data_IF_995780109201
#
_entry.id   IF_995780109201
#
_cell.length_a   1.000
_cell.length_b   1.000
_cell.length_c   1.000
_cell.angle_alpha   90.00
_cell.angle_beta   90.00
_cell.angle_gamma   90.00
#
_symmetry.space_group_name_H-M   'P 1'
#
loop_
_entity.id
_entity.type
_entity.pdbx_description
1 polymer ?
#
# COMPACT_ATOMS: atom_id res chain seq x y z
N UNK A 1 -2.72 -6.45 7.39
CA UNK A 1 -1.97 -7.47 7.26
C UNK A 1 -0.43 -7.75 7.13
N UNK A 2 0.22 -7.12 6.54
CA UNK A 2 1.25 -6.95 6.23
C UNK A 2 1.94 -6.77 7.49
N UNK A 3 1.24 -5.75 8.19
CA UNK A 3 2.25 -5.36 9.29
C UNK A 3 2.18 -6.37 10.35
N UNK A 4 1.20 -7.12 10.67
CA UNK A 4 1.09 -8.18 11.12
C UNK A 4 1.70 -9.48 11.42
N UNK A 5 2.18 -9.27 10.00
CA UNK A 5 2.42 -10.74 9.49
C UNK A 5 3.76 -10.34 9.93
N UNK A 6 4.80 -9.35 9.71
CA UNK A 6 6.08 -8.66 9.74
C UNK A 6 6.30 -8.66 11.57
N UNK A 7 5.37 -7.97 12.13
CA UNK A 7 5.46 -8.29 13.40
C UNK A 7 5.23 -9.21 14.01
N UNK A 8 4.82 -10.56 13.33
CA UNK A 8 5.10 -11.89 14.36
C UNK A 8 6.68 -12.88 14.20
N UNK A 9 6.83 -12.04 12.51
CA UNK A 9 8.20 -13.03 12.48
C UNK A 9 9.33 -12.17 12.77
N UNK A 10 9.38 -10.76 13.60
CA UNK A 10 10.13 -10.08 14.14
C UNK A 10 10.09 -10.47 15.48
N UNK A 11 9.27 -11.00 16.58
CA UNK A 11 8.98 -11.40 17.78
C UNK A 11 9.70 -12.11 18.21
N UNK A 12 10.73 -13.19 17.80
CA UNK A 12 11.14 -14.17 18.13
C UNK A 12 13.19 -13.23 18.56
N UNK A 13 13.18 -12.10 17.84
CA UNK A 13 14.39 -11.01 17.58
C UNK A 13 14.50 -9.65 18.34
N UNK A 14 13.37 -9.28 19.05
CA UNK A 14 13.30 -8.09 19.12
C UNK A 14 11.90 -7.80 19.81
N UNK A 15 11.06 -8.27 21.00
CA UNK A 15 9.67 -8.64 21.28
C UNK A 15 9.06 -7.22 21.81
N UNK A 16 9.76 -6.74 22.59
CA UNK A 16 9.33 -5.11 22.64
C UNK A 16 9.13 -4.02 21.80
N UNK A 17 10.01 -3.95 20.83
CA UNK A 17 10.39 -2.97 19.63
C UNK A 17 9.15 -3.51 18.64
N UNK A 18 9.08 -4.97 18.51
CA UNK A 18 8.33 -5.80 17.47
C UNK A 18 6.51 -5.21 17.78
N UNK A 19 6.58 -5.47 19.00
CA UNK A 19 4.93 -4.90 19.50
C UNK A 19 4.66 -3.90 19.49
N UNK A 20 5.53 -3.05 20.27
CA UNK A 20 5.02 -1.50 20.06
C UNK A 20 5.35 -1.31 17.93
N UNK A 21 6.28 -1.28 17.75
CA UNK A 21 6.41 -0.35 16.14
C UNK A 21 5.95 -1.59 15.17
N UNK A 22 5.36 -2.51 15.28
CA UNK A 22 4.70 -3.72 13.93
C UNK A 22 3.34 -3.82 14.37
N UNK A 23 3.49 -5.13 15.77
CA UNK A 23 1.79 -5.66 16.13
C UNK A 23 0.98 -4.62 16.81
N UNK A 24 1.19 -3.69 17.11
CA UNK A 24 -0.12 -2.62 17.99
C UNK A 24 -0.41 -2.19 16.91
N UNK A 25 0.45 -1.31 15.77
CA UNK A 25 -0.01 -0.66 14.49
C UNK A 25 -1.12 -1.42 14.00
N UNK A 26 -0.77 -2.97 13.61
CA UNK A 26 -0.78 -3.82 12.86
C UNK A 26 -2.03 -3.63 13.20
N UNK A 27 -2.71 -4.56 14.54
CA UNK A 27 -3.88 -4.73 15.02
C UNK A 27 -4.96 -3.97 15.72
N UNK A 28 -3.89 -2.69 15.64
CA UNK A 28 -5.12 -1.41 15.71
C UNK A 28 -5.49 -1.54 14.82
N UNK A 29 -4.59 -1.15 13.72
CA UNK A 29 -5.70 -1.01 12.00
C UNK A 29 -6.29 -2.50 11.43
N UNK A 30 -6.11 -3.33 11.91
CA UNK A 30 -6.90 -4.78 11.37
C UNK A 30 -8.22 -4.52 12.52
N UNK A 31 -7.90 -4.54 13.83
CA UNK A 31 -9.60 -4.32 14.51
C UNK A 31 -10.35 -3.30 13.97
N UNK A 32 -9.25 -2.10 13.72
CA UNK A 32 -10.13 -0.65 13.31
C UNK A 32 -10.64 -1.55 12.25
N UNK A 33 -10.31 -1.67 11.23
CA UNK A 33 -10.78 -2.52 9.61
C UNK A 33 -11.95 -3.79 10.20
N UNK A 34 -11.66 -4.35 11.38
CA UNK A 34 -12.94 -5.41 11.47
C UNK A 34 -13.77 -4.88 11.94
N UNK A 35 -13.87 -3.70 13.15
CA UNK A 35 -14.95 -3.25 13.95
C UNK A 35 -15.48 -2.12 12.88
N UNK A 36 -14.77 -1.75 12.05
CA UNK A 36 -14.90 -0.41 10.96
C UNK A 36 -16.15 -1.16 9.94
N UNK A 37 -15.67 -2.57 9.79
CA UNK A 37 -15.95 -3.44 8.28
C UNK A 37 -17.30 -3.26 8.19
N UNK A 38 -18.20 -3.06 9.08
CA UNK A 38 -19.45 -3.02 9.21
C UNK A 38 -20.02 -1.05 9.30
N UNK A 39 -19.10 -0.50 9.62
CA UNK A 39 -18.83 1.35 10.00
C UNK A 39 -18.26 1.87 8.51
N UNK A 40 -17.75 1.62 7.94
CA UNK A 40 -17.22 1.66 6.34
C UNK A 40 -18.94 1.75 5.69
N UNK A 41 -19.69 2.70 4.90
CA UNK A 41 -20.72 3.06 4.42
C UNK A 41 -21.06 1.94 3.08
N UNK A 42 -21.58 0.83 3.18
CA UNK A 42 -21.90 0.36 2.15
C UNK A 42 -22.15 1.00 0.95
N UNK A 43 -22.47 1.97 0.86
CA UNK A 43 -22.72 3.46 -0.02
C UNK A 43 -20.99 3.31 -1.24
N UNK A 44 -20.26 3.13 -0.42
CA UNK A 44 -18.75 2.99 -0.82
C UNK A 44 -18.04 2.00 -1.37
N UNK A 45 -18.68 0.54 -1.51
CA UNK A 45 -18.62 -0.48 -2.57
C UNK A 45 -19.63 -0.54 -3.29
N UNK A 46 -19.45 -1.60 -4.34
CA UNK A 46 -20.65 -2.02 -5.35
C UNK A 46 -20.69 -3.42 -4.77
N UNK A 47 -21.87 -3.60 -4.58
CA UNK A 47 -22.36 -5.03 -4.27
C UNK A 47 -22.44 -5.68 -5.52
N UNK A 48 -21.06 -6.78 -6.06
CA UNK A 48 -20.86 -7.36 -7.03
C UNK A 48 -21.39 -9.09 -6.72
N UNK A 49 -22.28 -8.86 -7.41
CA UNK A 49 -23.62 -10.11 -7.25
C UNK A 49 -23.15 -11.58 -8.17
N UNK A 50 -21.63 -11.25 -8.94
CA UNK A 50 -21.51 -12.12 -9.28
C UNK A 50 -20.24 -13.29 -9.14
N UNK A 51 -19.64 -13.03 -7.84
CA UNK A 51 -18.52 -13.16 -7.12
C UNK A 51 -17.36 -12.14 -7.62
N UNK A 52 -15.80 -13.14 -8.34
CA UNK A 52 -14.52 -12.23 -8.13
C UNK A 52 -14.97 -11.80 -10.00
N UNK A 53 -14.99 -10.47 -9.58
CA UNK A 53 -14.17 -10.06 -11.34
C UNK A 53 -12.99 -10.34 -12.30
N UNK A 54 -13.34 -11.38 -13.23
CA UNK A 54 -12.15 -11.76 -13.64
C UNK A 54 -11.78 -10.51 -14.50
N UNK A 55 -12.28 -8.96 -14.82
CA UNK A 55 -11.57 -7.54 -15.16
C UNK A 55 -10.63 -7.30 -14.31
N UNK A 56 -10.53 -7.36 -13.03
CA UNK A 56 -9.31 -7.14 -11.79
C UNK A 56 -8.43 -7.30 -12.19
N UNK A 57 -8.42 -8.86 -13.19
CA UNK A 57 -6.80 -8.86 -13.09
C UNK A 57 -6.31 -8.33 -13.94
N UNK A 58 -7.35 -8.31 -14.66
CA UNK A 58 -6.60 -7.40 -16.32
C UNK A 58 -5.93 -5.70 -15.62
N UNK A 59 -6.98 -4.99 -14.75
CA UNK A 59 -6.40 -4.31 -14.18
C UNK A 59 -5.26 -4.20 -13.11
N UNK A 60 -4.97 -5.45 -12.04
CA UNK A 60 -3.94 -5.61 -11.81
C UNK A 60 -2.70 -5.24 -12.40
N UNK A 61 -2.59 -6.62 -13.59
CA UNK A 61 -1.42 -6.38 -14.66
C UNK A 61 -1.40 -4.65 -14.82
N UNK A 62 -2.12 -4.26 -15.40
CA UNK A 62 -1.71 -2.15 -15.68
C UNK A 62 -1.10 -1.96 -14.67
N UNK A 63 -1.70 -2.07 -13.59
CA UNK A 63 -1.45 -1.14 -12.05
C UNK A 63 -0.12 -2.00 -12.01
N UNK A 64 0.46 -3.16 -12.25
CA UNK A 64 1.79 -3.53 -11.75
C UNK A 64 3.20 -2.77 -12.68
N UNK A 65 2.12 -2.81 -14.09
CA UNK A 65 3.15 -2.20 -15.10
C UNK A 65 3.29 -0.81 -15.24
N UNK A 66 2.29 0.04 -14.76
CA UNK A 66 2.31 1.73 -14.03
C UNK A 66 3.12 1.73 -13.38
N UNK A 67 3.26 1.21 -12.04
CA UNK A 67 4.15 1.90 -10.90
C UNK A 67 5.45 0.85 -10.83
N UNK A 68 5.63 -0.18 -11.75
CA UNK A 68 7.15 -0.78 -11.53
C UNK A 68 8.31 0.19 -11.92
N UNK A 69 8.07 1.10 -12.39
CA UNK A 69 9.24 2.02 -13.21
C UNK A 69 9.39 3.08 -11.89
N UNK A 70 8.15 3.30 -11.08
CA UNK A 70 8.07 4.47 -9.64
C UNK A 70 8.81 3.03 -8.58
N UNK A 71 8.38 2.14 -8.44
CA UNK A 71 9.10 1.16 -6.90
C UNK A 71 10.39 0.82 -7.73
N UNK A 72 10.86 0.42 -9.25
CA UNK A 72 12.44 0.43 -9.69
C UNK A 72 12.97 1.59 -9.55
N UNK A 73 12.63 2.93 -9.24
CA UNK A 73 13.42 4.48 -9.26
C UNK A 73 13.96 4.19 -7.31
N UNK A 74 12.50 4.26 -7.19
CA UNK A 74 12.83 3.98 -5.41
C UNK A 74 14.27 2.86 -4.99
N UNK A 75 13.73 1.61 -5.41
CA UNK A 75 15.03 1.03 -5.06
C UNK A 75 16.17 1.34 -5.08
N UNK A 76 16.47 1.63 -6.58
CA UNK A 76 17.77 2.10 -7.51
C UNK A 76 18.29 2.84 -6.26
N UNK A 77 17.31 4.33 -5.69
CA UNK A 77 18.03 5.04 -4.87
C UNK A 77 18.42 5.00 -3.92
N UNK A 78 17.93 3.71 -3.35
CA UNK A 78 18.19 2.82 -2.29
C UNK A 78 19.53 2.14 -2.27
N UNK A 79 19.89 1.52 -3.15
CA UNK A 79 20.67 0.67 -3.66
C UNK A 79 21.84 1.46 -3.67
N UNK A 80 22.10 2.72 -4.49
CA UNK A 80 22.83 3.69 -4.27
C UNK A 80 23.60 4.06 -2.82
N UNK A 81 22.79 4.07 -1.95
CA UNK A 81 22.88 4.49 -0.59
C UNK A 81 23.90 3.27 0.46
N UNK A 82 24.03 2.14 -0.22
CA UNK A 82 24.36 0.55 0.01
C UNK A 82 26.38 0.95 -0.07
N UNK A 83 27.16 1.37 0.53
CA UNK A 83 28.34 0.81 0.16
C UNK A 83 28.59 -0.69 -0.44
N UNK A 84 29.38 -0.27 -1.49
CA UNK A 84 30.16 -1.33 -2.11
C UNK A 84 31.18 -2.05 -1.16
N UNK A 85 32.13 -1.50 -0.20
CA UNK A 85 32.77 -1.96 1.00
C UNK A 85 31.78 -3.39 1.63
N UNK A 86 30.38 -3.02 2.41
CA UNK A 86 29.91 -3.71 2.73
C UNK A 86 29.81 -5.51 1.69
N UNK A 87 29.48 -5.10 0.48
CA UNK A 87 29.30 -6.69 -0.48
C UNK A 87 30.86 -7.26 -0.64
N UNK A 88 31.71 -6.04 -0.62
CA UNK A 88 33.17 -7.07 -0.65
C UNK A 88 33.71 -7.40 0.44
N UNK A 89 33.66 -6.98 1.57
CA UNK A 89 33.50 -7.78 3.45
C UNK A 89 32.74 -9.03 3.18
N UNK A 90 31.23 -9.02 2.85
CA UNK A 90 30.67 -10.36 3.00
C UNK A 90 30.83 -11.49 2.27
N UNK A 91 31.91 -11.14 1.21
CA UNK A 91 32.49 -11.80 -0.03
C UNK A 91 33.26 -12.44 0.89
N UNK A 92 34.48 -11.35 1.41
CA UNK A 92 35.46 -11.98 2.31
C UNK A 92 35.51 -13.14 3.29
N UNK A 93 34.07 -12.67 4.01
CA UNK A 93 33.78 -13.68 4.87
C UNK A 93 32.82 -15.26 4.25
N UNK A 94 32.65 -15.36 3.09
CA UNK A 94 32.23 -16.31 2.08
C UNK A 94 31.11 -16.39 2.08
N UNK A 95 30.33 -15.81 2.04
CA UNK A 95 29.05 -14.93 1.59
C UNK A 95 28.62 -15.27 0.29
N UNK A 96 27.57 -15.98 -0.28
CA UNK A 96 27.09 -16.36 -2.10
C UNK A 96 26.73 -15.45 -2.32
N UNK A 97 26.41 -14.61 -3.52
CA UNK A 97 25.74 -13.57 -4.07
C UNK A 97 24.68 -13.10 -3.83
N UNK A 98 23.91 -14.61 -3.40
CA UNK A 98 22.50 -14.45 -3.08
C UNK A 98 22.21 -14.28 -1.77
N UNK A 99 23.61 -14.55 -1.02
CA UNK A 99 23.27 -14.98 0.45
C UNK A 99 23.26 -13.24 0.66
N UNK A 100 23.64 -12.15 0.01
CA UNK A 100 24.24 -11.02 -0.01
C UNK A 100 22.94 -10.03 0.14
N UNK A 101 22.29 -10.43 -0.58
CA UNK A 101 21.18 -10.11 -1.55
C UNK A 101 19.97 -10.42 0.08
N UNK A 102 19.74 -11.51 0.00
CA UNK A 102 18.75 -11.68 0.97
C UNK A 102 19.14 -11.20 2.35
N UNK A 103 20.36 -11.33 2.73
CA UNK A 103 20.67 -11.27 4.14
C UNK A 103 21.50 -9.66 4.72
N UNK A 104 22.04 -9.21 4.02
CA UNK A 104 22.00 -7.69 3.90
C UNK A 104 21.64 -6.50 2.80
N UNK A 105 21.64 -6.54 1.76
CA UNK A 105 21.12 -5.75 0.57
C UNK A 105 19.37 -5.98 0.91
N UNK A 106 18.64 -6.47 1.01
CA UNK A 106 17.53 -6.43 0.93
C UNK A 106 16.40 -6.16 2.33
N UNK A 107 17.34 -6.65 3.60
CA UNK A 107 17.42 -5.88 4.77
C UNK A 107 17.61 -4.02 4.66
N UNK A 108 18.87 -3.90 4.41
CA UNK A 108 18.81 -2.20 4.32
C UNK A 108 17.90 -1.34 3.73
N UNK A 109 16.99 -2.07 2.59
CA UNK A 109 16.44 -1.56 2.00
C UNK A 109 14.74 -1.73 2.41
N UNK A 110 14.56 -2.42 3.89
CA UNK A 110 13.33 -1.94 4.49
C UNK A 110 12.75 -0.86 4.66
N UNK A 111 13.31 0.60 4.56
CA UNK A 111 12.53 1.66 5.09
C UNK A 111 11.98 1.75 3.95
N UNK A 112 13.00 1.30 2.80
CA UNK A 112 11.82 2.18 1.49
C UNK A 112 11.06 1.02 0.59
N UNK A 113 11.21 -0.33 1.39
CA UNK A 113 10.46 -0.92 0.81
C UNK A 113 8.81 -0.42 1.65
N UNK A 114 8.64 -0.41 2.83
CA UNK A 114 7.86 -0.03 3.50
C UNK A 114 7.36 1.49 3.04
N UNK A 115 8.12 2.55 2.83
CA UNK A 115 7.57 3.43 2.07
C UNK A 115 6.76 3.00 0.33
N UNK A 116 7.46 2.93 -0.02
CA UNK A 116 6.60 2.32 -1.43
C UNK A 116 5.14 1.18 -0.99
N UNK A 117 5.55 0.37 -0.05
CA UNK A 117 3.81 -0.04 0.32
C UNK A 117 2.70 0.98 0.56
N UNK A 118 3.24 2.22 1.47
CA UNK A 118 2.45 2.81 2.02
C UNK A 118 1.47 3.76 0.84
N UNK A 119 3.03 4.30 0.17
CA UNK A 119 2.46 5.15 -1.24
C UNK A 119 1.67 4.64 -2.03
N UNK A 120 1.71 3.44 -2.56
CA UNK A 120 1.14 2.82 -3.19
C UNK A 120 -0.43 1.96 -2.82
N UNK A 121 -0.33 1.96 -1.67
CA UNK A 121 -1.61 1.56 -0.70
C UNK A 121 -2.64 2.47 -1.05
N UNK A 122 -2.10 3.90 -0.64
CA UNK A 122 -2.54 5.07 -0.49
C UNK A 122 -3.07 5.54 -2.04
N UNK A 123 -3.00 5.35 -3.43
CA UNK A 123 -2.68 5.43 -4.54
C UNK A 123 -3.70 4.37 -5.13
N UNK A 124 -4.28 3.33 -5.06
CA UNK A 124 -4.67 2.54 -4.74
C UNK A 124 -5.81 3.18 -4.38
N UNK A 125 -6.28 3.22 -3.10
CA UNK A 125 -7.61 3.22 -2.76
C UNK A 125 -7.89 4.65 -3.53
N UNK A 126 -7.66 5.52 -4.46
CA UNK A 126 -8.36 6.67 -4.98
C UNK A 126 -8.08 6.06 -6.31
N UNK A 127 -7.64 4.92 -7.20
CA UNK A 127 -7.68 5.07 -8.23
C UNK A 127 -8.55 5.18 -9.28
N UNK A 128 -8.90 6.08 -10.13
CA UNK A 128 -10.31 5.83 -10.96
C UNK A 128 -9.57 6.43 -12.26
N UNK A 129 -8.76 6.75 -12.36
CA UNK A 129 -8.67 6.90 -13.86
C UNK A 129 -8.30 5.67 -14.75
N UNK A 130 -7.06 4.90 -14.37
CA UNK A 130 -6.42 3.72 -14.90
C UNK A 130 -7.63 2.86 -15.01
N UNK A 131 -8.36 2.37 -13.32
CA UNK A 131 -9.59 1.52 -13.52
C UNK A 131 -10.52 1.86 -14.84
N UNK A 132 -10.93 3.01 -14.73
CA UNK A 132 -12.03 3.75 -16.02
C UNK A 132 -11.64 3.72 -17.48
N UNK A 133 -10.77 4.19 -17.71
CA UNK A 133 -10.01 3.68 -18.91
C UNK A 133 -10.13 2.21 -18.80
N UNK A 134 -10.18 1.41 -18.37
CA UNK A 134 -9.80 -0.13 -19.02
C UNK A 134 -11.30 -0.78 -19.07
N UNK A 135 -12.17 -0.22 -18.25
CA UNK A 135 -13.48 -0.80 -18.06
C UNK A 135 -14.46 -0.05 -18.87
N UNK A 136 -14.43 1.47 -19.04
CA UNK A 136 -15.61 2.03 -18.97
C UNK A 136 -16.82 2.47 -18.35
N UNK A 137 -17.84 3.01 -18.51
CA UNK A 137 -18.66 3.39 -17.92
C UNK A 137 -19.86 1.77 -17.56
N UNK A 138 -19.45 0.93 -18.50
CA UNK A 138 -20.68 0.37 -18.11
C UNK A 138 -20.14 -1.43 -17.66
N UNK A 139 -18.65 -1.00 -17.99
CA UNK A 139 -18.16 -2.48 -17.54
C UNK A 139 -17.41 -2.19 -16.18
N UNK A 140 -18.16 -1.60 -15.64
CA UNK A 140 -17.22 -0.41 -14.26
C UNK A 140 -17.41 -1.35 -13.25
N UNK A 141 -18.40 -2.61 -12.77
CA UNK A 141 -18.82 -3.04 -11.76
C UNK A 141 -17.45 -3.98 -11.26
N UNK A 142 -16.49 -3.01 -10.96
CA UNK A 142 -15.04 -3.54 -10.52
C UNK A 142 -15.22 -3.46 -8.89
N UNK A 143 -16.69 -3.08 -8.08
CA UNK A 143 -16.30 -3.24 -6.63
C UNK A 143 -15.38 -1.53 -6.07
N UNK A 144 -14.57 -0.79 -7.30
CA UNK A 144 -14.11 -0.19 -6.47
C UNK A 144 -14.36 0.95 -6.21
N UNK A 145 -13.95 1.72 -4.96
CA UNK A 145 -14.84 3.00 -4.45
C UNK A 145 -14.65 4.60 -5.23
N UNK A 146 -13.19 4.50 -5.91
CA UNK A 146 -13.35 5.79 -6.60
C UNK A 146 -14.33 5.49 -7.49
N UNK A 147 -14.14 4.23 -8.26
CA UNK A 147 -15.12 4.69 -9.42
C UNK A 147 -16.78 4.50 -9.34
N UNK A 148 -17.13 3.99 -8.33
CA UNK A 148 -18.48 4.02 -7.52
C UNK A 148 -18.91 5.59 -7.70
N UNK A 149 -17.82 6.25 -6.68
CA UNK A 149 -17.97 7.35 -6.59
C UNK A 149 -18.40 8.57 -7.44
N UNK A 150 -17.55 7.99 -9.06
CA UNK A 150 -17.90 8.62 -10.03
C UNK A 150 -18.69 8.59 -10.64
N UNK A 151 -19.42 7.07 -11.09
CA UNK A 151 -20.82 6.67 -11.49
C UNK A 151 -22.01 6.94 -10.62
N UNK A 152 -21.92 7.35 -8.68
CA UNK A 152 -23.33 7.85 -8.40
C UNK A 152 -22.87 9.53 -9.05
N UNK A 153 -21.91 9.99 -8.92
CA UNK A 153 -21.93 11.46 -8.90
C UNK A 153 -22.55 11.87 -10.47
N UNK A 154 -21.91 11.38 -11.68
CA UNK A 154 -21.98 11.78 -12.88
C UNK A 154 -23.25 10.95 -13.75
N UNK A 155 -23.01 9.65 -13.14
CA UNK A 155 -24.19 8.81 -14.30
C UNK A 155 -25.23 8.19 -13.91
N UNK A 156 -25.21 8.73 -12.51
CA UNK A 156 -26.58 8.70 -11.53
C UNK A 156 -27.35 9.89 -11.22
N UNK A 157 -26.35 11.37 -11.56
CA UNK A 157 -26.57 12.63 -11.10
C UNK A 157 -27.05 12.85 -9.91
N UNK A 158 -26.42 11.82 -9.00
CA UNK A 158 -26.58 11.99 -7.31
C UNK A 158 -25.57 12.43 -6.93
N UNK A 159 -25.29 13.88 -7.16
CA UNK A 159 -24.14 14.60 -6.87
C UNK A 159 -24.26 14.79 -4.67
N UNK A 160 -25.55 14.47 -4.11
CA UNK A 160 -25.11 14.65 -2.52
C UNK A 160 -24.09 13.38 -2.04
N UNK A 161 -24.85 12.49 -2.67
CA UNK A 161 -24.40 11.21 -2.49
C UNK A 161 -22.86 11.04 -2.78
N UNK A 162 -22.57 11.03 -3.94
CA UNK A 162 -21.04 11.10 -4.62
C UNK A 162 -20.34 11.93 -3.81
N UNK A 163 -20.70 13.06 -3.20
CA UNK A 163 -19.75 14.32 -2.78
C UNK A 163 -19.81 13.29 -1.14
N UNK A 164 -20.40 12.48 -0.62
CA UNK A 164 -20.29 11.86 0.69
C UNK A 164 -19.32 10.28 0.62
N UNK A 165 -19.73 9.97 -0.34
CA UNK A 165 -18.39 9.01 -0.53
C UNK A 165 -16.72 9.68 -0.80
N UNK A 166 -17.01 10.92 -1.83
CA UNK A 166 -16.24 11.25 -1.66
C UNK A 166 -14.86 11.87 -0.61
N UNK A 167 -15.57 12.64 0.39
CA UNK A 167 -15.10 12.86 1.57
C UNK A 167 -14.88 11.48 2.38
N UNK A 168 -15.55 10.61 2.48
CA UNK A 168 -15.15 9.44 3.18
C UNK A 168 -14.11 8.29 2.72
N UNK A 169 -13.90 8.42 1.34
CA UNK A 169 -12.22 8.16 0.69
C UNK A 169 -11.74 9.18 0.63
N UNK A 170 -11.57 10.53 0.82
CA UNK A 170 -10.61 11.45 1.32
C UNK A 170 -9.90 11.16 2.70
N UNK A 171 -10.99 10.75 4.18
CA UNK A 171 -10.45 10.61 5.24
C UNK A 171 -10.06 9.36 5.30
N UNK A 172 -10.20 8.41 4.86
CA UNK A 172 -9.47 6.87 4.42
C UNK A 172 -7.97 7.08 4.03
N UNK A 173 -8.02 7.86 2.61
CA UNK A 173 -6.77 7.96 2.06
C UNK A 173 -5.89 8.79 2.89
N UNK A 174 -6.55 9.92 3.73
CA UNK A 174 -5.52 10.75 4.84
C UNK A 174 -5.02 9.77 6.01
N UNK A 175 -5.88 8.70 6.48
CA UNK A 175 -5.68 7.81 7.22
C UNK A 175 -4.06 7.31 7.41
N UNK A 176 -3.75 6.95 5.62
CA UNK A 176 -2.62 6.40 5.16
C UNK A 176 -1.43 7.12 5.10
N UNK A 177 -1.79 8.70 4.40
CA UNK A 177 -0.90 9.61 4.12
C UNK A 177 0.14 10.84 5.27
N UNK A 178 -1.06 10.85 6.50
CA UNK A 178 -0.80 11.82 7.55
C UNK A 178 0.24 11.12 8.20
N UNK A 179 0.36 9.76 8.72
CA UNK A 179 0.94 9.30 9.32
C UNK A 179 2.61 9.00 8.71
N UNK A 180 2.35 8.60 7.26
CA UNK A 180 3.55 8.20 6.88
C UNK A 180 4.38 9.95 6.16
N UNK A 181 3.82 11.19 6.40
CA UNK A 181 4.19 12.41 6.03
C UNK A 181 5.11 12.44 7.47
N UNK A 182 4.54 12.48 8.60
CA UNK A 182 4.78 12.72 10.22
C UNK A 182 6.14 11.57 10.11
N UNK A 183 6.05 10.93 9.76
CA UNK A 183 7.28 9.73 10.43
C UNK A 183 8.57 10.16 9.24
N UNK A 184 7.85 10.63 7.98
CA UNK A 184 9.44 10.85 7.02
C UNK A 184 10.07 12.04 8.00
N UNK A 185 8.76 13.30 8.08
CA UNK A 185 9.49 14.29 8.60
C UNK A 185 10.57 14.29 9.71
N UNK A 186 9.60 13.49 10.67
CA UNK A 186 10.91 13.85 11.81
C UNK A 186 12.20 12.23 11.46
N UNK A 187 12.19 11.54 10.62
CA UNK A 187 13.37 10.82 10.10
C UNK A 187 14.17 11.83 9.72
N UNK A 188 13.85 13.09 8.92
CA UNK A 188 15.04 13.79 8.18
C UNK A 188 15.34 15.13 8.97
N UNK A 189 14.46 14.99 10.37
CA UNK A 189 15.43 15.99 11.56
C UNK A 189 15.98 15.15 12.60
N UNK A 190 15.89 13.91 11.99
CA UNK A 190 17.08 13.11 12.94
C UNK A 190 18.18 12.52 12.40
N UNK A 191 18.69 13.25 11.17
CA UNK A 191 19.78 12.64 10.33
C UNK A 191 20.39 14.27 10.15
#
# INVERSE_FOLDING_TARGET
>A
FILIIVGFVSLKQAPQRSLKRYLVPGVAIGAFAWLAGDALPKALFMEESHGFNVATIGIILATIWQYSGYTMALYLAGFTGISQDLRDASMLDGASTVAYYRHIALPMLKPITISAVIILSHISLKMFDLIFAMTGPDNGETGHPALNMYLTTFRANDFAKGAAIAIILFLIAATFIIPYLISSYRQRRTR
#
